data_IF_700630570380
#
_entry.id   IF_700630570380
#
_cell.length_a   1.000
_cell.length_b   1.000
_cell.length_c   1.000
_cell.angle_alpha   90.00
_cell.angle_beta   90.00
_cell.angle_gamma   90.00
#
_symmetry.space_group_name_H-M   'P 1'
#
loop_
_entity.id
_entity.type
_entity.pdbx_description
1 polymer ?
#
# COMPACT_ATOMS: atom_id res chain seq x y z
N UNK A 1 -8.81 -10.63 -10.49
CA UNK A 1 -9.05 -11.29 -9.74
C UNK A 1 -8.64 -10.43 -8.35
N UNK A 2 -8.92 -11.10 -6.77
CA UNK A 2 -8.51 -10.62 -5.58
C UNK A 2 -7.40 -9.91 -5.73
N UNK A 3 -6.55 -10.64 -6.09
CA UNK A 3 -5.13 -10.38 -6.08
C UNK A 3 -4.47 -8.99 -7.10
N UNK A 4 -5.49 -8.92 -7.73
CA UNK A 4 -5.29 -7.10 -8.72
C UNK A 4 -5.29 -6.15 -7.99
N UNK A 5 -6.79 -6.31 -7.01
CA UNK A 5 -6.97 -5.26 -5.99
C UNK A 5 -6.15 -5.29 -5.33
N UNK A 6 -5.21 -6.09 -4.33
CA UNK A 6 -4.18 -6.09 -3.49
C UNK A 6 -3.07 -5.38 -4.40
N UNK A 7 -2.67 -5.50 -5.65
CA UNK A 7 -2.01 -5.29 -6.29
C UNK A 7 -1.80 -3.61 -6.63
N UNK A 8 -3.22 -3.49 -7.02
CA UNK A 8 -3.73 -1.88 -7.06
C UNK A 8 -3.86 -1.05 -6.08
N UNK A 9 -3.97 -1.85 -5.00
CA UNK A 9 -3.85 -0.93 -3.50
C UNK A 9 -2.58 -0.42 -3.14
N UNK A 10 -2.06 -1.14 -3.22
CA UNK A 10 -0.45 -1.23 -2.75
C UNK A 10 -0.05 0.15 -4.08
N UNK A 11 0.09 -0.26 -5.11
CA UNK A 11 0.25 1.06 -6.40
C UNK A 11 -0.70 2.07 -6.17
N UNK A 12 -1.80 1.82 -5.63
CA UNK A 12 -2.22 3.40 -5.40
C UNK A 12 -1.57 4.15 -4.17
N UNK A 13 -1.42 3.27 -2.91
CA UNK A 13 -0.99 3.78 -1.49
C UNK A 13 0.50 3.90 -1.83
N UNK A 14 1.21 3.65 -2.50
CA UNK A 14 2.56 3.83 -2.61
C UNK A 14 3.03 5.40 -3.61
N UNK A 15 1.94 5.45 -4.56
CA UNK A 15 1.91 6.54 -5.35
C UNK A 15 1.37 7.69 -4.81
N UNK A 16 0.67 7.76 -3.47
CA UNK A 16 -0.23 9.51 -2.73
C UNK A 16 1.52 9.11 -1.84
N UNK A 17 1.98 8.50 -1.53
CA UNK A 17 3.33 8.32 -0.67
C UNK A 17 4.85 8.76 -1.63
N UNK A 18 4.40 8.62 -2.35
CA UNK A 18 5.92 8.83 -3.40
C UNK A 18 7.04 7.74 -2.74
N UNK A 19 6.44 6.98 -2.57
CA UNK A 19 7.45 5.44 -2.29
C UNK A 19 7.00 4.40 -3.12
N UNK A 20 8.51 3.90 -2.91
CA UNK A 20 8.25 2.04 -4.19
C UNK A 20 6.97 1.16 -3.38
N UNK A 21 6.53 0.30 -4.29
CA UNK A 21 5.44 -0.72 -3.62
C UNK A 21 5.62 -1.74 -2.77
N UNK A 22 7.58 -2.06 -2.80
CA UNK A 22 8.15 -3.09 -1.93
C UNK A 22 8.59 -2.05 -0.62
N UNK A 23 8.47 -0.75 -0.78
CA UNK A 23 8.79 0.02 0.96
C UNK A 23 7.58 0.24 1.16
N UNK A 24 6.51 0.39 0.45
CA UNK A 24 5.54 0.09 1.46
C UNK A 24 5.11 -0.99 2.00
N UNK A 25 5.08 -2.42 1.48
CA UNK A 25 4.83 -3.61 2.12
C UNK A 25 6.30 -3.51 3.27
N UNK A 26 7.46 -3.18 2.99
CA UNK A 26 8.25 -3.07 4.31
C UNK A 26 7.71 -2.44 5.32
N UNK A 27 7.13 -0.89 4.99
CA UNK A 27 6.42 -0.61 6.53
C UNK A 27 5.75 -0.55 7.21
N UNK A 28 4.56 -1.79 6.17
CA UNK A 28 3.49 -2.15 6.64
C UNK A 28 3.59 -3.17 7.34
N UNK A 29 3.87 -4.19 6.54
CA UNK A 29 4.23 -5.87 7.17
C UNK A 29 5.36 -5.91 7.64
N UNK A 30 6.38 -5.47 7.28
CA UNK A 30 7.84 -6.28 7.37
C UNK A 30 8.13 -6.93 6.21
N UNK A 31 7.61 -7.24 5.05
CA UNK A 31 7.96 -7.87 3.79
C UNK A 31 7.91 -7.08 2.70
N UNK A 32 9.04 -7.51 1.89
CA UNK A 32 9.25 -6.09 0.83
C UNK A 32 9.17 -6.93 -0.26
N UNK A 33 8.55 -8.46 -0.14
CA UNK A 33 8.68 -9.42 -1.08
C UNK A 33 7.33 -9.50 -1.47
N UNK A 34 6.10 -9.25 -0.81
CA UNK A 34 4.56 -9.06 -0.83
C UNK A 34 4.59 -9.26 -2.44
N UNK A 35 4.52 -7.99 -2.64
CA UNK A 35 4.43 -6.85 -3.86
C UNK A 35 5.08 -8.03 -5.60
N UNK A 36 6.12 -8.43 -5.34
CA UNK A 36 6.78 -9.16 -6.09
C UNK A 36 6.28 -11.06 -6.05
N UNK A 37 5.72 -11.33 -5.05
CA UNK A 37 5.16 -11.92 -5.09
C UNK A 37 3.47 -12.27 -5.85
N UNK A 38 2.58 -11.33 -5.41
CA UNK A 38 1.64 -11.00 -5.96
C UNK A 38 1.66 -10.81 -7.36
N UNK A 39 2.45 -9.91 -8.29
CA UNK A 39 2.67 -9.58 -9.42
C UNK A 39 3.41 -11.17 -10.16
N UNK A 40 4.02 -12.16 -9.55
CA UNK A 40 4.13 -13.74 -9.89
C UNK A 40 3.26 -14.37 -10.13
N UNK A 41 2.08 -13.94 -9.58
CA UNK A 41 1.02 -14.89 -9.90
C UNK A 41 0.60 -15.63 -8.23
N UNK A 42 1.34 -15.14 -7.13
CA UNK A 42 1.12 -15.44 -5.65
C UNK A 42 -0.11 -15.00 -5.13
N UNK A 43 -0.01 -15.51 -3.93
CA UNK A 43 -0.95 -14.86 -2.95
C UNK A 43 -0.83 -14.41 -1.84
N UNK A 44 -1.41 -13.27 -0.82
CA UNK A 44 -1.18 -13.62 0.33
C UNK A 44 -2.34 -13.81 1.68
N UNK A 45 -2.26 -13.48 2.97
CA UNK A 45 -3.25 -14.21 3.71
C UNK A 45 -4.12 -12.74 3.42
N UNK A 46 -5.52 -12.77 4.31
CA UNK A 46 -6.43 -11.57 4.69
C UNK A 46 -5.79 -11.00 5.46
N UNK A 47 -5.25 -11.60 6.79
CA UNK A 47 -4.37 -10.55 7.91
C UNK A 47 -3.22 -9.73 7.27
N UNK A 48 -2.37 -10.39 6.05
CA UNK A 48 -1.21 -9.32 5.61
C UNK A 48 -2.13 -8.44 5.12
N UNK A 49 -2.95 -8.29 4.19
CA UNK A 49 -4.27 -7.50 3.95
C UNK A 49 -4.84 -6.12 5.01
N UNK A 50 -5.68 -6.49 6.07
CA UNK A 50 -5.66 -5.93 7.01
C UNK A 50 -4.96 -4.90 8.01
N UNK A 51 -3.43 -5.95 7.36
CA UNK A 51 -2.49 -5.06 8.59
C UNK A 51 -1.76 -3.81 6.86
N UNK A 52 -1.72 -4.53 6.21
CA UNK A 52 -1.50 -3.31 4.55
C UNK A 52 -2.51 -2.28 4.90
N UNK A 53 -3.78 -2.04 5.51
CA UNK A 53 -4.99 -1.90 5.33
C UNK A 53 -4.93 -0.68 6.35
N UNK A 54 -4.54 -1.08 7.66
CA UNK A 54 -4.43 -0.33 8.89
C UNK A 54 -3.59 1.01 9.06
N UNK A 55 -2.23 0.02 8.77
CA UNK A 55 -0.96 0.95 8.11
C UNK A 55 -1.02 1.96 7.36
N UNK A 56 -1.71 1.46 5.95
CA UNK A 56 -2.41 2.98 5.48
C UNK A 56 -3.12 3.93 5.46
N UNK A 57 -4.17 3.80 6.48
CA UNK A 57 -5.11 4.81 7.36
C UNK A 57 -4.27 5.11 8.54
N UNK A 58 -3.76 4.40 9.10
CA UNK A 58 -2.59 5.47 10.57
C UNK A 58 -1.65 6.60 9.63
N UNK A 59 -0.86 6.13 8.58
CA UNK A 59 0.21 6.62 8.03
C UNK A 59 -0.42 7.54 7.07
N UNK A 60 -1.84 8.17 7.03
CA UNK A 60 -2.30 8.84 5.89
C UNK A 60 -0.84 9.75 5.49
N UNK A 61 -0.29 10.36 4.44
CA UNK A 61 0.42 11.64 4.41
C UNK A 61 -0.70 12.34 4.60
N UNK A 62 -0.07 13.73 4.97
CA UNK A 62 -0.58 14.90 5.49
C UNK A 62 -0.99 15.86 3.96
N UNK A 63 -2.46 16.02 3.79
CA UNK A 63 -2.05 17.39 2.45
C UNK A 63 -1.76 18.32 2.97
N UNK A 64 -0.56 18.69 2.37
CA UNK A 64 0.25 20.20 2.67
C UNK A 64 -0.47 20.61 0.96
N UNK A 65 -1.68 21.06 1.32
CA UNK A 65 -2.13 22.17 0.23
C UNK A 65 -3.18 21.55 -0.08
N UNK A 66 -4.28 22.71 1.01
CA UNK A 66 -5.58 22.96 0.41
C UNK A 66 -5.28 24.39 1.45
N UNK A 67 -4.88 25.48 0.64
CA UNK A 67 -4.64 26.94 0.63
C UNK A 67 -5.90 26.88 -0.53
N UNK A 68 -7.12 27.08 0.04
CA UNK A 68 -8.47 27.36 -1.23
C UNK A 68 -8.80 28.62 -0.46
N UNK A 69 -8.12 29.58 -0.45
CA UNK A 69 -8.18 30.93 0.08
C UNK A 69 -9.79 31.67 -0.30
N UNK A 70 -10.41 31.90 -0.06
CA UNK A 70 -12.05 32.24 0.10
C UNK A 70 -11.57 33.60 -0.81
#
# INVERSE_FOLDING_TARGET
>A
MLTDLIITFIEEQSRRRGIAPATFCGMSVGNNRVYRTLKAGGTCTLDVVERMTVWARDNEPRVVGSEVEP
#
